data_IF_551164162555
#
_entry.id   IF_551164162555
#
_cell.length_a   1.000
_cell.length_b   1.000
_cell.length_c   1.000
_cell.angle_alpha   90.00
_cell.angle_beta   90.00
_cell.angle_gamma   90.00
#
_symmetry.space_group_name_H-M   'P 1'
#
loop_
_entity.id
_entity.type
_entity.pdbx_description
1 polymer ?
#
# COMPACT_ATOMS: atom_id res chain seq x y z
N UNK A 1 22.56 -1.96 -5.18
CA UNK A 1 21.33 -2.45 -5.10
C UNK A 1 20.22 -1.48 -5.41
N UNK A 2 19.21 -1.44 -5.47
CA UNK A 2 17.99 -0.68 -5.62
C UNK A 2 17.47 -0.42 -4.36
N UNK A 3 17.16 0.83 -4.03
CA UNK A 3 16.54 0.79 -2.80
C UNK A 3 15.30 0.13 -2.93
N UNK A 4 14.51 -0.03 -1.66
CA UNK A 4 12.82 -0.90 -1.62
C UNK A 4 12.04 0.54 -1.18
N UNK A 5 11.46 0.79 -2.10
CA UNK A 5 10.84 2.29 -1.98
C UNK A 5 9.50 1.99 -1.50
N UNK A 6 8.89 2.13 -0.62
CA UNK A 6 7.29 1.90 0.28
C UNK A 6 6.84 3.79 0.23
N UNK A 7 5.70 3.83 -0.05
CA UNK A 7 4.77 5.27 -0.53
C UNK A 7 3.98 4.97 0.62
N UNK A 8 4.23 5.53 1.70
CA UNK A 8 2.91 5.77 2.80
C UNK A 8 2.28 6.81 2.59
N UNK A 9 1.06 6.51 2.77
CA UNK A 9 -0.32 7.49 3.09
C UNK A 9 -1.07 7.46 4.13
N UNK A 10 -0.27 7.23 4.99
CA UNK A 10 -1.34 7.23 6.57
C UNK A 10 -1.09 8.36 6.73
N UNK A 11 -2.21 8.99 7.89
CA UNK A 11 -2.33 10.23 8.20
C UNK A 11 -2.11 10.04 9.73
N UNK A 12 -2.69 8.48 10.24
CA UNK A 12 -2.61 8.38 11.48
C UNK A 12 -1.34 8.04 12.13
N UNK A 13 -1.37 9.49 12.84
CA UNK A 13 0.06 9.22 13.59
C UNK A 13 0.89 8.30 14.09
N UNK A 14 -0.22 7.63 14.98
CA UNK A 14 -0.11 6.05 16.11
C UNK A 14 0.66 4.93 14.80
N UNK A 15 -0.39 4.61 13.65
CA UNK A 15 0.02 3.81 12.76
C UNK A 15 0.84 4.09 11.91
N UNK A 16 1.39 5.30 11.43
CA UNK A 16 2.43 5.43 10.80
C UNK A 16 3.67 5.30 11.62
N UNK A 17 3.34 5.51 12.64
CA UNK A 17 4.90 5.25 13.55
C UNK A 17 4.90 3.55 14.02
N UNK A 18 3.75 3.30 14.23
CA UNK A 18 3.84 1.86 14.04
C UNK A 18 4.18 0.71 12.85
N UNK A 19 3.71 1.55 11.49
CA UNK A 19 4.06 1.41 10.46
C UNK A 19 6.17 0.93 10.26
N UNK A 20 6.57 2.29 10.62
CA UNK A 20 7.90 2.92 10.06
C UNK A 20 8.86 2.60 10.84
N UNK A 21 8.28 2.18 12.04
CA UNK A 21 9.23 0.64 13.06
C UNK A 21 9.54 -0.01 12.57
N UNK A 22 8.77 -0.63 11.35
CA UNK A 22 9.24 -2.17 10.90
C UNK A 22 9.39 -1.81 9.23
N UNK A 23 9.72 -1.04 9.06
CA UNK A 23 9.98 -0.92 7.71
C UNK A 23 11.06 0.04 7.59
N UNK A 24 12.26 -0.14 7.71
CA UNK A 24 13.33 0.97 7.78
C UNK A 24 13.17 1.87 6.04
N UNK A 25 12.49 2.14 5.33
CA UNK A 25 12.80 2.82 3.82
C UNK A 25 11.41 3.45 3.56
N UNK A 26 11.20 4.78 3.70
CA UNK A 26 10.53 5.70 3.14
C UNK A 26 11.27 6.97 2.13
N UNK A 27 10.61 6.37 1.16
CA UNK A 27 10.68 7.79 0.30
C UNK A 27 9.33 7.46 -0.66
N UNK A 28 8.39 8.09 0.07
CA UNK A 28 6.87 8.58 -1.15
C UNK A 28 7.14 9.87 -1.68
N UNK A 29 7.26 9.50 -2.91
CA UNK A 29 7.18 10.57 -4.02
C UNK A 29 5.70 11.04 -4.63
N UNK A 30 4.24 10.62 -4.08
CA UNK A 30 3.52 10.36 -3.84
C UNK A 30 2.75 11.53 -2.84
N UNK A 31 2.46 12.85 -2.63
CA UNK A 31 1.38 13.21 -1.43
C UNK A 31 -0.13 13.05 -2.16
N UNK A 32 -1.27 13.19 -0.67
CA UNK A 32 -2.48 13.06 -1.19
C UNK A 32 -3.02 14.36 -2.00
N UNK A 33 -2.38 15.58 -2.13
CA UNK A 33 -2.80 16.20 -2.96
C UNK A 33 -2.32 15.98 -4.25
N UNK A 34 -1.01 15.24 -4.77
CA UNK A 34 -0.94 14.97 -6.17
C UNK A 34 -2.01 13.48 -6.57
N UNK A 35 -2.13 12.50 -5.31
CA UNK A 35 -3.40 11.54 -6.04
C UNK A 35 -4.70 12.47 -6.63
N UNK A 36 -4.89 13.81 -6.17
CA UNK A 36 -6.01 14.03 -6.94
C UNK A 36 -5.74 14.36 -8.22
N UNK A 37 -4.58 14.62 -8.66
CA UNK A 37 -4.41 14.56 -10.07
C UNK A 37 -3.49 13.04 -10.93
N UNK A 38 -4.49 12.41 -11.58
CA UNK A 38 -4.04 10.91 -11.56
C UNK A 38 -2.78 11.20 -13.13
N UNK A 39 -3.27 12.02 -13.27
CA UNK A 39 -2.07 12.20 -15.33
C UNK A 39 -1.00 12.79 -14.66
N UNK A 40 -0.38 13.18 -13.19
CA UNK A 40 0.61 13.49 -13.17
C UNK A 40 1.57 12.48 -12.24
N UNK A 41 0.94 11.42 -11.95
CA UNK A 41 1.86 10.41 -10.50
C UNK A 41 2.04 9.07 -11.46
N UNK A 42 1.87 8.91 -12.95
CA UNK A 42 1.77 7.98 -13.91
C UNK A 42 3.02 7.64 -13.75
N UNK A 43 4.22 8.57 -13.90
CA UNK A 43 5.66 8.15 -13.76
C UNK A 43 6.35 7.78 -12.38
N UNK A 44 5.91 8.27 -11.14
CA UNK A 44 6.19 8.45 -10.06
C UNK A 44 5.66 7.22 -9.11
N UNK A 45 4.74 6.77 -10.12
CA UNK A 45 4.46 5.03 -9.83
C UNK A 45 5.28 4.03 -10.32
N UNK A 46 6.32 3.97 -11.20
CA UNK A 46 7.39 3.31 -11.74
C UNK A 46 8.39 3.32 -10.84
N UNK A 47 9.06 4.01 -9.70
CA UNK A 47 9.84 4.03 -8.52
C UNK A 47 9.26 3.56 -7.35
N UNK A 48 7.71 3.24 -7.32
CA UNK A 48 7.10 2.60 -5.67
C UNK A 48 6.82 0.88 -6.28
N UNK A 49 7.51 0.30 -4.65
CA UNK A 49 7.76 -0.93 -4.95
C UNK A 49 6.46 -1.56 -3.76
N UNK A 50 5.95 -0.92 -3.24
CA UNK A 50 4.74 -1.19 -2.09
C UNK A 50 3.99 0.28 -1.95
N UNK A 51 2.89 0.45 -2.11
CA UNK A 51 1.41 1.38 -1.43
C UNK A 51 1.53 1.16 -0.19
N UNK A 52 1.22 1.91 0.79
CA UNK A 52 0.73 1.65 1.71
C UNK A 52 0.01 2.92 2.58
N UNK A 53 -1.61 2.52 3.07
CA UNK A 53 -2.38 3.46 3.32
C UNK A 53 -3.60 3.09 4.30
N UNK A 54 -3.72 3.47 4.79
CA UNK A 54 -4.77 3.75 5.63
C UNK A 54 -6.41 4.45 4.89
N UNK A 55 -7.45 3.27 4.99
CA UNK A 55 -8.42 3.26 3.68
C UNK A 55 -9.36 4.55 3.95
N UNK A 56 -9.81 5.61 5.21
CA UNK A 56 -9.54 6.66 4.94
C UNK A 56 -8.89 7.63 4.70
N UNK A 57 -7.78 7.59 4.52
CA UNK A 57 -6.64 8.39 3.89
C UNK A 57 -6.70 8.83 2.02
N UNK A 58 -7.32 7.81 1.37
CA UNK A 58 -7.70 7.65 0.10
C UNK A 58 -8.83 7.01 -0.24
N UNK A 59 -9.25 8.40 -1.20
CA UNK A 59 -10.79 8.85 -1.19
C UNK A 59 -10.73 8.16 -3.02
N UNK A 60 -9.68 8.24 -3.68
CA UNK A 60 -9.85 8.12 -5.15
C UNK A 60 -9.59 6.53 -5.68
N UNK A 61 -11.12 5.79 -5.99
CA UNK A 61 -11.20 4.76 -6.32
C UNK A 61 -9.98 4.42 -7.71
N UNK A 62 -9.98 5.58 -8.54
CA UNK A 62 -9.00 6.04 -9.99
C UNK A 62 -7.57 5.46 -9.74
N UNK A 63 -7.32 5.89 -8.75
CA UNK A 63 -6.40 5.69 -8.16
C UNK A 63 -5.62 4.74 -7.38
N UNK A 64 -6.13 3.84 -6.78
CA UNK A 64 -6.26 2.62 -6.48
C UNK A 64 -6.18 1.91 -7.76
N UNK A 65 -7.30 1.60 -8.55
CA UNK A 65 -7.27 0.78 -9.79
C UNK A 65 -6.12 1.48 -10.42
N UNK A 66 -5.36 2.39 -11.16
CA UNK A 66 -4.15 2.71 -11.55
C UNK A 66 -3.19 1.87 -10.63
N UNK A 67 -3.29 2.10 -9.42
CA UNK A 67 -1.63 1.23 -8.77
C UNK A 67 -2.17 -0.52 -8.92
N UNK A 68 -2.94 -0.76 -8.62
CA UNK A 68 -3.49 -2.19 -8.86
C UNK A 68 -3.13 -2.62 -10.52
N UNK A 69 -3.71 -2.02 -11.52
CA UNK A 69 -3.13 -2.09 -13.00
C UNK A 69 -1.65 -2.15 -13.02
N UNK A 70 -1.37 -1.48 -12.72
CA UNK A 70 0.36 -1.23 -12.39
C UNK A 70 1.06 -2.94 -11.37
N UNK A 71 0.13 -3.27 -11.29
CA UNK A 71 0.40 -4.58 -10.16
C UNK A 71 1.35 -4.23 -9.37
N UNK A 72 1.71 -3.01 -8.70
CA UNK A 72 2.26 -2.48 -7.55
C UNK A 72 1.57 -3.09 -6.37
N UNK A 73 2.12 -3.77 -5.03
CA UNK A 73 1.82 -4.58 -4.10
C UNK A 73 1.21 -3.46 -2.98
N UNK A 74 -0.07 -3.53 -2.57
CA UNK A 74 -0.50 -2.47 -1.32
C UNK A 74 -1.11 -3.22 -0.16
N UNK A 75 -1.18 -2.87 0.57
CA UNK A 75 -0.98 -2.74 2.32
C UNK A 75 -2.12 -1.34 2.76
N UNK A 76 -3.31 -1.79 3.04
CA UNK A 76 -4.70 -1.51 3.72
C UNK A 76 -4.86 -1.77 4.79
N UNK A 77 -4.94 -0.82 5.47
CA UNK A 77 -5.40 -0.79 6.84
C UNK A 77 -6.71 -0.09 7.04
N UNK A 78 -8.03 -1.18 7.62
CA UNK A 78 -9.57 -0.94 7.43
C UNK A 78 -9.53 -1.22 8.95
N UNK A 79 -10.96 -0.46 9.91
CA UNK A 79 -11.23 -0.75 10.51
C UNK A 79 -12.41 -1.56 10.33
N UNK A 80 -12.86 -1.84 9.35
CA UNK A 80 -14.05 -2.40 9.02
C UNK A 80 -13.95 -3.38 7.39
N UNK A 81 -13.46 -4.63 7.18
CA UNK A 81 -13.52 -5.25 6.33
C UNK A 81 -14.92 -5.65 5.20
N UNK A 82 -15.69 -5.67 6.04
CA UNK A 82 -16.79 -6.21 5.52
C UNK A 82 -17.91 -4.88 4.87
N UNK A 83 -17.40 -3.67 5.21
CA UNK A 83 -17.81 -2.44 4.62
C UNK A 83 -16.52 -1.32 3.66
N UNK A 84 -15.55 -2.49 3.36
CA UNK A 84 -14.35 -1.97 2.52
C UNK A 84 -14.22 -1.50 1.21
N UNK A 85 -14.77 -0.21 0.75
CA UNK A 85 -14.81 0.35 -0.25
C UNK A 85 -13.51 -0.10 -1.22
N UNK A 86 -12.50 -0.75 -1.01
CA UNK A 86 -11.67 -1.34 -2.31
C UNK A 86 -11.59 -2.79 -2.25
N UNK A 87 -12.94 -3.83 -1.33
CA UNK A 87 -12.84 -4.91 -1.59
C UNK A 87 -12.78 -5.48 -2.61
N UNK A 88 -13.76 -4.97 -3.64
CA UNK A 88 -14.47 -5.05 -5.08
C UNK A 88 -12.77 -5.37 -5.77
N UNK A 89 -11.93 -3.94 -5.82
CA UNK A 89 -10.82 -4.23 -6.33
C UNK A 89 -9.88 -5.32 -6.69
N UNK A 90 -9.82 -5.80 -5.02
CA UNK A 90 -8.67 -6.38 -5.39
C UNK A 90 -9.44 -8.46 -5.04
N UNK A 91 -10.64 -8.19 -5.17
CA UNK A 91 -10.83 -9.77 -5.33
C UNK A 91 -10.37 -10.82 -5.97
N UNK A 92 -9.92 -10.55 -7.10
CA UNK A 92 -9.04 -11.38 -8.02
C UNK A 92 -7.28 -10.78 -7.79
N UNK A 93 -7.19 -10.42 -6.46
CA UNK A 93 -5.92 -10.03 -6.06
C UNK A 93 -5.25 -11.64 -5.75
N UNK A 94 -3.98 -11.82 -6.09
CA UNK A 94 -3.05 -13.30 -5.59
C UNK A 94 -2.98 -13.05 -4.24
N UNK A 95 -2.92 -11.68 -3.42
CA UNK A 95 -2.69 -11.88 -2.21
C UNK A 95 -4.13 -10.66 -1.23
N UNK A 96 -4.08 -11.17 -0.33
CA UNK A 96 -5.48 -10.12 0.09
C UNK A 96 -4.40 -8.90 0.77
N UNK A 97 -4.84 -7.94 0.62
CA UNK A 97 -4.02 -6.70 0.80
C UNK A 97 -4.48 -6.11 2.40
N UNK A 98 -5.38 -6.15 3.02
CA UNK A 98 -6.20 -6.18 3.88
C UNK A 98 -5.26 -6.23 5.77
N UNK A 99 -5.71 -5.61 6.29
CA UNK A 99 -5.24 -5.20 7.47
C UNK A 99 -6.34 -5.05 8.55
N UNK A 100 -7.25 -5.79 9.26
CA UNK A 100 -8.34 -5.14 9.80
C UNK A 100 -7.88 -5.00 11.43
N UNK A 101 -8.25 -3.73 11.76
CA UNK A 101 -7.98 -3.12 13.14
C UNK A 101 -8.72 -4.32 14.19
N UNK A 102 -7.79 -4.40 15.29
CA UNK A 102 -7.00 -3.46 16.31
C UNK A 102 -5.39 -3.88 15.28
N UNK A 103 -4.98 -2.63 14.65
CA UNK A 103 -3.94 -2.85 14.04
C UNK A 103 -2.14 -3.17 14.95
N UNK A 104 -2.08 -5.01 14.90
CA UNK A 104 -1.22 -5.11 15.79
C UNK A 104 0.21 -5.13 15.12
N UNK A 105 1.02 -4.95 15.48
CA UNK A 105 2.58 -5.05 15.01
C UNK A 105 3.06 -6.56 14.61
N UNK A 106 2.12 -7.77 14.91
CA UNK A 106 2.70 -8.78 14.24
C UNK A 106 1.53 -8.88 12.77
N UNK A 107 0.71 -8.60 12.85
CA UNK A 107 -0.43 -8.45 11.68
C UNK A 107 0.11 -7.77 10.41
N UNK A 108 0.65 -6.69 11.20
CA UNK A 108 1.40 -5.66 9.95
C UNK A 108 3.14 -6.35 9.66
N UNK A 109 3.85 -7.27 10.23
CA UNK A 109 5.04 -8.15 9.89
C UNK A 109 4.97 -9.34 9.40
N UNK A 110 3.91 -9.41 9.20
CA UNK A 110 3.22 -10.80 9.01
C UNK A 110 2.87 -10.61 7.43
N UNK A 111 1.87 -9.58 7.18
CA UNK A 111 1.35 -9.10 5.84
C UNK A 111 2.85 -8.84 5.17
N UNK A 112 3.63 -8.09 5.50
CA UNK A 112 4.66 -7.02 5.04
C UNK A 112 5.64 -8.51 4.46
N UNK A 113 5.71 -9.45 5.34
CA UNK A 113 6.30 -10.80 4.53
C UNK A 113 6.14 -11.58 3.35
N UNK A 114 5.06 -11.65 3.50
CA UNK A 114 3.94 -12.07 2.54
C UNK A 114 4.04 -10.88 1.24
N UNK A 115 4.04 -9.71 1.04
CA UNK A 115 4.46 -8.89 0.28
C UNK A 115 5.75 -8.92 -0.36
N UNK A 116 6.88 -8.95 0.85
CA UNK A 116 7.97 -8.89 0.40
C UNK A 116 9.03 -10.57 -0.47
N UNK A 117 7.65 -11.53 -0.02
CA UNK A 117 8.40 -13.26 -0.66
C UNK A 117 7.59 -13.27 -2.22
N UNK A 118 6.27 -12.27 -2.12
CA UNK A 118 5.72 -11.94 -3.15
C UNK A 118 6.34 -10.63 -4.21
N UNK A 119 7.31 -9.70 -3.81
CA UNK A 119 8.20 -8.68 -4.80
C UNK A 119 9.57 -9.84 -5.38
N UNK A 120 10.05 -10.50 -4.12
CA UNK A 120 10.92 -11.18 -4.51
C UNK A 120 11.27 -12.28 -5.44
N UNK A 121 9.74 -13.51 -5.30
CA UNK A 121 9.72 -14.02 -6.59
C UNK A 121 9.05 -13.29 -7.99
N UNK A 122 8.94 -12.09 -8.03
CA UNK A 122 8.50 -11.66 -9.45
C UNK A 122 9.64 -11.36 -10.07
N UNK A 123 10.73 -10.57 -9.36
CA UNK A 123 11.44 -10.55 -9.67
C UNK A 123 13.04 -11.55 -10.82
N UNK A 124 12.46 -13.04 -10.47
CA UNK A 124 13.18 -14.19 -10.98
C UNK A 124 12.39 -14.75 -12.09
N UNK A 125 11.65 -13.89 -12.85
CA UNK A 125 11.46 -14.41 -14.30
C UNK A 125 11.86 -13.48 -15.37
#
# INVERSE_FOLDING_TARGET
MKKFTVCSLIRDKSLSFKFERLVEIFDCPISHSKIQNISEIKEDLANIDLFVFYEHDVSKEEFINLVYEKRIPVLIFTHNLNNSHFRSIFKDSPFDPFIEGPFSSFDIAAKMGDIFEMIVHSHKG
#
